data_IF_622552755953
#
_entry.id   IF_622552755953
#
_cell.length_a   1.000
_cell.length_b   1.000
_cell.length_c   1.000
_cell.angle_alpha   90.00
_cell.angle_beta   90.00
_cell.angle_gamma   90.00
#
_symmetry.space_group_name_H-M   'P 1'
#
loop_
_entity.id
_entity.type
_entity.pdbx_description
1 polymer ?
#
# COMPACT_ATOMS: atom_id res chain seq x y z
N UNK A 1 -6.13 21.39 6.74
CA UNK A 1 -6.05 20.08 6.44
C UNK A 1 -5.15 19.06 6.45
N UNK A 2 -3.79 19.38 5.69
CA UNK A 2 -2.78 18.88 6.31
C UNK A 2 -2.18 19.03 7.95
N UNK A 3 -3.00 19.76 8.78
CA UNK A 3 -2.33 19.66 10.45
C UNK A 3 -3.03 18.16 10.77
N UNK A 4 -3.80 17.51 9.93
CA UNK A 4 -4.29 16.18 10.72
C UNK A 4 -3.06 15.24 10.55
N UNK A 5 -2.56 15.14 9.45
CA UNK A 5 -1.34 14.25 9.59
C UNK A 5 -0.14 14.85 10.28
N UNK A 6 0.02 15.81 10.15
CA UNK A 6 1.34 16.40 10.77
C UNK A 6 0.87 16.06 12.31
N UNK A 7 -0.25 16.10 13.09
CA UNK A 7 -0.61 15.48 14.70
C UNK A 7 -0.49 14.41 14.69
N UNK A 8 -0.44 13.63 13.74
CA UNK A 8 -0.47 12.08 14.01
C UNK A 8 1.54 11.60 13.95
N UNK A 9 2.38 12.43 12.90
CA UNK A 9 3.60 12.81 12.83
C UNK A 9 4.23 12.60 13.87
N UNK A 10 3.61 13.94 14.67
CA UNK A 10 4.59 14.21 15.91
C UNK A 10 4.59 12.96 17.32
N UNK A 11 3.43 12.67 17.37
CA UNK A 11 3.08 11.57 17.98
C UNK A 11 3.52 9.97 18.21
N UNK A 12 5.03 10.49 18.02
CA UNK A 12 6.39 9.44 17.79
C UNK A 12 6.92 8.15 19.08
N UNK A 13 6.30 8.97 19.88
CA UNK A 13 6.39 8.01 21.15
C UNK A 13 4.85 7.33 22.10
N UNK A 14 3.97 7.04 21.45
CA UNK A 14 2.85 6.67 22.31
C UNK A 14 2.99 5.06 22.10
N UNK A 15 3.72 4.48 23.22
CA UNK A 15 2.93 3.21 23.40
C UNK A 15 1.42 2.68 23.06
N UNK A 16 1.21 1.62 22.48
CA UNK A 16 -0.76 1.01 21.83
C UNK A 16 -1.53 1.99 22.83
N UNK A 17 -2.09 3.22 22.92
CA UNK A 17 -3.06 3.52 23.50
C UNK A 17 -3.96 2.42 24.00
N UNK A 18 -3.90 2.31 24.92
CA UNK A 18 -5.46 1.26 25.55
C UNK A 18 -6.75 1.81 25.26
N UNK A 19 -6.84 2.54 24.27
CA UNK A 19 -8.56 2.93 24.12
C UNK A 19 -8.52 2.75 22.78
N UNK A 20 -8.59 1.97 22.16
CA UNK A 20 -9.64 0.80 21.12
C UNK A 20 -10.39 1.45 19.90
N UNK A 21 -9.33 2.57 19.30
CA UNK A 21 -9.94 2.69 17.85
C UNK A 21 -8.92 3.62 17.58
N UNK A 22 -8.30 3.05 16.01
CA UNK A 22 -7.52 3.49 15.14
C UNK A 22 -8.15 3.88 14.37
N UNK A 23 -7.35 5.19 13.90
CA UNK A 23 -8.19 6.26 12.75
C UNK A 23 -7.73 6.31 11.59
N UNK A 24 -8.92 6.84 10.68
CA UNK A 24 -8.57 6.15 8.86
C UNK A 24 -7.45 6.97 8.54
N UNK A 25 -6.50 7.74 9.12
CA UNK A 25 -5.66 7.91 8.98
C UNK A 25 -4.31 7.61 9.35
N UNK A 26 -4.31 6.28 10.54
CA UNK A 26 -3.32 4.88 10.82
C UNK A 26 -3.75 4.70 10.06
N UNK A 27 -4.74 4.08 9.43
CA UNK A 27 -4.64 2.84 8.61
C UNK A 27 -4.58 3.32 6.92
N UNK A 28 -4.42 4.33 6.19
CA UNK A 28 -4.10 4.92 5.78
C UNK A 28 -2.80 4.63 5.41
N UNK A 29 -1.83 5.23 6.93
CA UNK A 29 -0.69 5.34 6.80
C UNK A 29 -0.18 3.83 6.59
N UNK A 30 -0.69 2.86 7.78
CA UNK A 30 -0.32 1.43 7.57
C UNK A 30 -0.41 0.31 6.16
N UNK A 31 -1.34 1.23 5.14
CA UNK A 31 -1.79 0.74 3.76
C UNK A 31 -0.23 1.10 2.85
N UNK A 32 -0.28 2.17 2.63
CA UNK A 32 0.62 3.72 2.29
C UNK A 32 2.36 2.52 2.52
N UNK A 33 2.15 2.28 3.96
CA UNK A 33 3.67 1.94 4.42
C UNK A 33 3.74 0.50 4.01
N UNK A 34 3.04 -0.20 3.85
CA UNK A 34 3.09 -1.51 2.62
C UNK A 34 3.21 -1.18 1.58
N UNK A 35 2.57 -0.46 0.90
CA UNK A 35 2.76 -0.08 -0.97
C UNK A 35 3.64 0.15 -1.13
N UNK A 36 4.75 1.32 0.16
CA UNK A 36 6.05 1.34 -0.27
C UNK A 36 6.96 0.76 0.39
N UNK A 37 6.58 -0.46 1.07
CA UNK A 37 7.64 -1.56 1.28
C UNK A 37 7.78 -2.37 0.15
N UNK A 38 7.02 -2.82 -0.24
CA UNK A 38 6.63 -3.43 -1.65
C UNK A 38 7.35 -2.91 -2.26
N UNK A 39 7.20 -1.66 -2.84
CA UNK A 39 8.47 -0.73 -4.08
C UNK A 39 9.45 -0.67 -3.68
N UNK A 40 10.33 -0.75 -2.33
CA UNK A 40 11.37 -0.77 -1.75
C UNK A 40 11.93 -2.29 -1.76
N UNK A 41 11.55 -2.92 -1.63
CA UNK A 41 11.72 -4.59 -1.60
C UNK A 41 13.21 -5.34 -2.43
N UNK A 42 13.72 -4.58 -3.90
CA UNK A 42 14.36 -5.17 -4.51
C UNK A 42 15.42 -3.91 -4.94
N UNK A 43 15.21 -3.09 -5.16
CA UNK A 43 15.73 -1.49 -5.04
C UNK A 43 15.45 -0.52 -4.96
N UNK A 44 15.94 0.78 -5.72
CA UNK A 44 15.43 1.99 -5.44
C UNK A 44 14.54 2.43 -5.59
N UNK A 45 13.59 2.72 -5.29
CA UNK A 45 11.72 3.41 -5.16
C UNK A 45 11.92 3.97 -6.65
N UNK A 46 11.81 3.68 -7.54
CA UNK A 46 11.60 4.87 -8.51
C UNK A 46 10.92 5.75 -8.94
N UNK A 47 10.34 6.77 -10.14
CA UNK A 47 9.28 7.69 -10.25
C UNK A 47 8.16 6.95 -10.25
N UNK A 48 7.90 5.73 -11.34
CA UNK A 48 7.16 4.89 -11.51
C UNK A 48 6.08 4.71 -10.34
N UNK A 49 6.87 3.74 -9.74
CA UNK A 49 6.07 3.01 -8.27
C UNK A 49 6.04 4.06 -7.48
N UNK A 50 6.38 5.39 -7.61
CA UNK A 50 6.05 6.49 -6.93
C UNK A 50 4.83 6.76 -7.28
N UNK A 51 4.64 7.41 -8.65
CA UNK A 51 3.04 7.60 -9.18
C UNK A 51 2.25 6.57 -9.40
N UNK A 52 2.36 5.43 -9.02
CA UNK A 52 1.61 4.51 -9.28
C UNK A 52 0.89 4.47 -7.50
N UNK A 53 1.56 4.32 -6.84
CA UNK A 53 0.97 4.69 -5.64
C UNK A 53 0.27 6.06 -4.73
N UNK A 54 0.82 7.28 -5.47
CA UNK A 54 0.22 8.57 -5.41
C UNK A 54 -1.09 8.63 -6.24
N UNK A 55 -1.53 7.91 -7.12
CA UNK A 55 -2.70 6.92 -7.68
C UNK A 55 -3.41 6.58 -7.44
N UNK A 56 -2.94 5.74 -6.34
CA UNK A 56 -3.50 4.74 -5.95
C UNK A 56 -4.07 5.33 -4.72
N UNK A 57 -3.52 6.47 -4.07
CA UNK A 57 -3.78 7.07 -2.90
C UNK A 57 -5.31 8.23 -3.48
N UNK A 58 -4.78 8.67 -4.60
CA UNK A 58 -5.69 9.66 -4.99
C UNK A 58 -7.25 8.91 -5.28
N UNK A 59 -7.08 7.70 -5.66
CA UNK A 59 -8.69 6.96 -6.51
C UNK A 59 -8.59 6.34 -5.84
N UNK A 60 -8.28 5.46 -4.63
CA UNK A 60 -8.67 4.41 -3.97
C UNK A 60 -8.93 4.93 -2.42
N UNK A 61 -7.94 5.97 -1.72
CA UNK A 61 -8.29 6.31 -0.54
C UNK A 61 -8.85 7.59 -0.71
N UNK A 62 -9.24 8.71 -2.17
CA UNK A 62 -9.79 9.58 -2.27
C UNK A 62 -9.27 10.68 -1.99
N UNK A 63 -7.92 10.38 -1.74
CA UNK A 63 -7.11 11.87 -1.06
C UNK A 63 -6.80 12.85 -1.90
N UNK A 64 -7.10 14.45 -1.63
CA UNK A 64 -6.10 15.48 -2.87
C UNK A 64 -4.88 15.23 -3.07
N UNK A 65 -4.22 15.59 -4.01
CA UNK A 65 -3.05 15.42 -4.62
C UNK A 65 -1.89 15.67 -3.30
N UNK A 66 -2.08 16.76 -2.53
CA UNK A 66 -1.24 17.53 -1.50
C UNK A 66 -0.96 16.45 -0.23
N UNK A 67 -2.21 15.33 -0.46
CA UNK A 67 -2.66 14.78 0.48
C UNK A 67 -2.14 13.28 0.51
N UNK A 68 -1.94 12.74 -0.51
CA UNK A 68 -1.29 11.78 -1.29
C UNK A 68 0.10 12.17 -1.14
N UNK A 69 0.80 13.00 -1.23
CA UNK A 69 1.95 13.16 -1.41
C UNK A 69 2.66 13.14 -0.15
N UNK A 70 2.03 14.14 1.27
CA UNK A 70 2.40 13.80 2.17
C UNK A 70 2.24 12.52 3.08
N UNK A 71 1.19 11.60 2.85
CA UNK A 71 1.22 10.47 3.25
C UNK A 71 2.46 9.62 2.32
N UNK A 72 2.35 9.65 1.63
CA UNK A 72 3.64 8.91 0.78
C UNK A 72 5.40 9.13 1.62
N UNK A 73 5.11 10.48 1.55
CA UNK A 73 6.77 10.87 2.09
C UNK A 73 6.29 10.18 3.45
N UNK A 74 5.41 10.34 4.76
CA UNK A 74 5.49 9.60 5.88
C UNK A 74 5.50 8.53 5.86
N UNK A 75 5.39 7.39 5.16
CA UNK A 75 5.24 6.05 4.33
C UNK A 75 6.66 5.93 4.27
N UNK A 76 7.67 6.58 3.12
CA UNK A 76 8.94 6.46 2.98
C UNK A 76 9.44 6.62 4.32
N UNK A 77 9.82 7.63 5.33
CA UNK A 77 10.10 7.74 6.67
C UNK A 77 10.17 6.42 7.27
N UNK A 78 8.75 6.09 7.37
CA UNK A 78 8.29 4.77 8.25
C UNK A 78 8.79 4.00 7.48
N UNK A 79 9.20 3.17 6.13
CA UNK A 79 10.34 2.41 6.21
C UNK A 79 11.66 2.53 5.83
N UNK A 80 12.38 3.56 6.02
CA UNK A 80 13.75 3.96 6.64
C UNK A 80 13.66 3.67 7.64
N UNK A 81 12.74 3.96 8.67
CA UNK A 81 12.82 3.76 10.18
C UNK A 81 12.88 3.15 10.45
N UNK A 82 11.83 2.09 9.86
CA UNK A 82 11.11 1.06 10.82
C UNK A 82 11.61 -0.45 10.04
N UNK A 83 12.22 -1.31 10.58
CA UNK A 83 12.07 -2.67 9.13
C UNK A 83 10.64 -4.05 9.97
N UNK A 84 9.74 -3.33 10.95
CA UNK A 84 8.80 -3.88 11.43
C UNK A 84 7.39 -3.40 10.52
N UNK A 85 6.92 -4.42 9.66
CA UNK A 85 6.03 -4.89 9.07
C UNK A 85 5.42 -5.68 9.59
N UNK A 86 5.32 -6.17 11.16
CA UNK A 86 4.49 -6.58 11.90
C UNK A 86 3.17 -5.33 12.51
N UNK A 87 3.97 -4.12 12.54
CA UNK A 87 2.90 -3.41 13.30
C UNK A 87 2.26 -3.03 12.41
N UNK A 88 2.07 -2.32 11.21
CA UNK A 88 1.29 -2.30 10.33
C UNK A 88 0.38 -3.04 9.70
N UNK A 89 0.84 -4.21 9.70
CA UNK A 89 0.03 -5.67 9.31
C UNK A 89 -1.14 -6.05 9.85
N UNK A 90 -0.24 -5.71 11.49
CA UNK A 90 -1.50 -6.08 12.82
C UNK A 90 -2.61 -4.85 12.69
N UNK A 91 -2.03 -3.52 12.47
CA UNK A 91 -3.37 -2.33 12.45
C UNK A 91 -3.73 -2.68 11.56
N UNK A 92 -3.81 -3.30 10.23
CA UNK A 92 -4.45 -3.21 8.72
C UNK A 92 -5.56 -4.60 9.37
N UNK A 93 -5.09 -5.80 9.94
CA UNK A 93 -5.77 -7.07 10.07
C UNK A 93 -6.88 -6.56 11.10
N UNK A 94 -6.60 -5.70 12.55
CA UNK A 94 -7.44 -5.23 13.20
C UNK A 94 -8.41 -4.31 12.53
N UNK A 95 -8.17 -3.65 11.58
CA UNK A 95 -8.80 -2.42 11.37
C UNK A 95 -10.08 -2.95 9.82
N UNK A 96 -9.15 -3.74 9.31
CA UNK A 96 -9.82 -3.82 7.62
C UNK A 96 -10.64 -5.14 7.78
N UNK A 97 -11.91 -4.72 7.63
CA UNK A 97 -12.77 -6.04 7.16
C UNK A 97 -11.75 -7.46 5.97
N UNK A 98 -12.31 -8.46 5.73
CA UNK A 98 -11.71 -9.26 5.10
C UNK A 98 -11.84 -8.92 3.55
N UNK A 99 -12.72 -8.30 3.06
CA UNK A 99 -12.86 -7.85 1.53
C UNK A 99 -11.82 -6.48 1.10
N UNK A 100 -11.83 -5.64 2.57
CA UNK A 100 -10.98 -4.65 2.07
C UNK A 100 -9.31 -4.79 2.20
N UNK A 101 -8.80 -6.42 2.73
CA UNK A 101 -7.51 -6.79 2.98
C UNK A 101 -7.33 -7.55 2.02
N UNK A 102 -7.97 -7.82 1.06
CA UNK A 102 -7.89 -8.51 -0.35
C UNK A 102 -8.01 -7.26 -1.34
N UNK A 103 -8.33 -6.13 -1.13
CA UNK A 103 -8.37 -4.98 -2.10
C UNK A 103 -6.95 -4.04 -2.29
N UNK A 104 -6.25 -4.26 -0.62
CA UNK A 104 -4.97 -3.94 -0.05
C UNK A 104 -4.11 -5.15 -0.88
N UNK A 105 -4.34 -6.32 -0.98
CA UNK A 105 -3.38 -7.07 -1.88
C UNK A 105 -3.57 -6.79 -3.62
N UNK A 106 -4.75 -6.53 -3.81
CA UNK A 106 -4.84 -5.93 -5.27
C UNK A 106 -3.48 -4.58 -5.42
N UNK A 107 -3.89 -3.57 -4.44
CA UNK A 107 -3.08 -2.72 -4.40
C UNK A 107 -1.65 -2.72 -4.95
N UNK A 108 -1.00 -3.68 -3.66
CA UNK A 108 0.29 -4.15 -3.85
C UNK A 108 1.06 -4.90 -4.83
N UNK A 109 0.19 -5.75 -5.45
CA UNK A 109 0.35 -6.22 -6.84
C UNK A 109 0.21 -5.03 -8.07
N UNK A 110 -0.36 -4.17 -7.69
CA UNK A 110 -0.75 -3.03 -8.82
C UNK A 110 0.82 -2.58 -8.86
N UNK A 111 1.22 -2.21 -7.78
CA UNK A 111 2.32 -1.62 -7.13
C UNK A 111 3.79 -2.30 -7.97
N UNK A 112 4.02 -3.37 -7.55
CA UNK A 112 4.71 -4.64 -7.89
C UNK A 112 5.06 -4.85 -9.36
N UNK A 113 3.92 -4.69 -10.01
CA UNK A 113 3.58 -4.73 -11.27
C UNK A 113 3.98 -3.52 -12.05
N UNK A 114 4.30 -2.50 -11.45
CA UNK A 114 4.28 -1.43 -12.28
C UNK A 114 5.69 -1.19 -12.95
N UNK A 115 6.69 -2.01 -13.00
CA UNK A 115 7.86 -2.25 -13.83
C UNK A 115 7.78 -3.18 -15.17
N UNK A 116 6.39 -3.85 -14.66
CA UNK A 116 6.19 -4.84 -16.42
C UNK A 116 7.07 -6.18 -15.44
N UNK A 117 8.01 -6.58 -15.27
CA UNK A 117 8.45 -8.23 -14.60
C UNK A 117 8.34 -7.87 -13.16
N UNK A 118 7.90 -9.45 -12.80
CA UNK A 118 7.29 -9.78 -11.78
C UNK A 118 8.68 -10.15 -10.76
N UNK A 119 9.42 -10.32 -10.57
CA UNK A 119 10.92 -11.32 -9.83
C UNK A 119 10.24 -12.22 -8.67
N UNK A 120 10.82 -13.20 -8.30
CA UNK A 120 10.55 -14.36 -7.10
C UNK A 120 10.57 -13.64 -6.03
N UNK A 121 11.29 -12.59 -5.95
CA UNK A 121 11.51 -11.93 -4.14
C UNK A 121 10.19 -11.48 -3.98
N UNK A 122 10.14 -10.43 -5.32
CA UNK A 122 8.54 -9.91 -4.78
C UNK A 122 7.11 -10.58 -4.44
N UNK A 123 7.25 -11.70 -5.73
CA UNK A 123 6.41 -12.61 -5.29
C UNK A 123 6.47 -13.38 -3.50
N UNK A 124 7.55 -13.92 -3.25
CA UNK A 124 7.32 -14.28 -1.74
C UNK A 124 6.99 -13.27 -0.93
N UNK A 125 7.42 -11.79 -0.87
CA UNK A 125 7.21 -10.74 -0.59
C UNK A 125 5.54 -10.54 -0.16
N UNK A 126 4.76 -11.13 -1.56
CA UNK A 126 3.35 -10.76 -1.28
C UNK A 126 2.92 -11.89 -0.80
N UNK A 127 3.31 -12.54 -0.76
CA UNK A 127 2.91 -14.42 0.03
C UNK A 127 2.81 -13.79 1.30
N UNK A 128 3.71 -13.35 1.72
CA UNK A 128 4.01 -12.86 3.37
C UNK A 128 3.60 -12.33 3.94
N UNK A 129 3.12 -11.13 2.65
CA UNK A 129 1.73 -9.77 3.43
C UNK A 129 0.61 -10.87 3.60
N UNK A 130 0.71 -10.88 2.13
CA UNK A 130 -1.19 -11.90 2.42
C UNK A 130 -1.00 -12.44 3.85
N UNK A 131 -0.37 -13.79 3.94
CA UNK A 131 -0.26 -14.17 5.50
C UNK A 131 0.08 -13.17 7.00
N UNK A 132 0.73 -11.90 6.59
CA UNK A 132 0.40 -11.36 7.66
C UNK A 132 -0.77 -10.83 8.11
N UNK A 133 -1.59 -9.97 6.90
CA UNK A 133 -2.84 -9.70 6.74
C UNK A 133 -3.92 -10.74 7.04
N UNK A 134 -3.96 -11.85 6.89
CA UNK A 134 -4.54 -12.82 6.83
C UNK A 134 -5.74 -13.41 5.87
N UNK A 135 -5.02 -12.72 4.60
CA UNK A 135 -5.39 -13.24 3.19
C UNK A 135 -4.88 -14.59 2.55
N UNK A 136 -5.95 -15.20 2.69
CA UNK A 136 -5.84 -16.69 1.87
C UNK A 136 -4.87 -16.26 0.38
N UNK A 137 -4.17 -17.67 0.37
CA UNK A 137 -3.02 -17.93 -1.10
C UNK A 137 -4.35 -18.19 -2.06
N UNK A 138 -5.22 -18.12 -1.81
CA UNK A 138 -6.68 -18.19 -3.13
C UNK A 138 -7.05 -17.29 -3.61
N UNK A 139 -7.58 -16.40 -2.68
CA UNK A 139 -7.61 -14.85 -3.00
C UNK A 139 -6.85 -14.11 -3.24
N UNK A 140 -5.52 -14.16 -3.10
CA UNK A 140 -4.65 -13.22 -3.30
C UNK A 140 -4.15 -13.87 -4.40
N UNK A 141 -3.79 -14.72 -5.18
CA UNK A 141 -4.19 -15.47 -6.21
C UNK A 141 -4.77 -14.65 -7.13
N UNK A 142 -6.57 -14.84 -7.10
CA UNK A 142 -7.44 -14.48 -7.34
C UNK A 142 -7.09 -12.39 -7.93
N UNK A 143 -6.70 -11.99 -6.75
CA UNK A 143 -6.58 -10.25 -6.41
C UNK A 143 -5.53 -10.42 -7.65
N UNK A 144 -4.25 -11.02 -7.53
CA UNK A 144 -2.99 -11.28 -8.80
C UNK A 144 -3.85 -10.88 -10.57
N UNK A 145 -4.64 -12.21 -10.53
CA UNK A 145 -5.00 -12.59 -11.82
C UNK A 145 -5.85 -10.99 -11.87
N UNK A 146 -6.60 -10.63 -11.65
CA UNK A 146 -7.72 -9.27 -11.79
C UNK A 146 -6.89 -8.30 -12.26
N UNK A 147 -5.42 -8.06 -11.36
CA UNK A 147 -4.40 -6.84 -11.28
C UNK A 147 -4.17 -7.03 -12.91
N UNK A 148 -3.37 -8.08 -12.97
CA UNK A 148 -2.67 -8.34 -14.47
C UNK A 148 -4.11 -8.25 -15.97
N UNK A 149 -5.10 -8.72 -15.24
CA UNK A 149 -5.71 -8.27 -16.47
C UNK A 149 -6.35 -6.89 -16.94
N UNK A 150 -6.32 -6.03 -15.84
CA UNK A 150 -6.67 -4.81 -15.61
C UNK A 150 -5.57 -4.02 -16.61
N UNK A 151 -4.15 -3.98 -16.11
CA UNK A 151 -3.18 -3.57 -16.80
C UNK A 151 -2.60 -4.08 -18.33
N UNK A 152 -3.08 -5.56 -18.65
CA UNK A 152 -3.45 -6.20 -19.85
C UNK A 152 -4.15 -4.89 -20.81
N UNK A 153 -5.50 -4.79 -19.83
CA UNK A 153 -6.56 -4.18 -20.71
C UNK A 153 -6.13 -2.28 -21.17
N UNK A 154 -5.37 -2.02 -20.05
CA UNK A 154 -4.57 -0.71 -20.28
C UNK A 154 -3.70 -0.59 -21.69
N UNK A 155 -2.87 -1.81 -21.42
CA UNK A 155 -1.91 -1.90 -22.38
C UNK A 155 -2.29 -1.93 -23.74
N UNK A 156 -3.52 -2.47 -23.47
CA UNK A 156 -4.04 -2.94 -24.97
C UNK A 156 -5.23 -2.14 -26.13
N UNK A 157 -5.30 -0.63 -24.70
CA UNK A 157 -5.69 0.45 -25.14
C UNK A 157 -5.03 1.60 -25.97
N UNK A 158 -4.44 1.30 -26.95
CA UNK A 158 -3.46 2.41 -27.77
C UNK A 158 -4.27 3.62 -28.07
N UNK A 159 -5.17 3.48 -28.25
CA UNK A 159 -6.18 4.50 -29.75
C UNK A 159 -7.58 4.93 -28.72
N UNK A 160 -7.03 6.20 -28.21
CA UNK A 160 -8.42 7.12 -27.72
C UNK A 160 -7.26 8.92 -26.75
N UNK A 161 -6.68 9.05 -27.47
CA UNK A 161 -5.93 10.74 -27.48
C UNK A 161 -5.64 10.82 -29.02
N UNK A 162 -6.69 11.50 -29.85
CA UNK A 162 -6.31 12.19 -30.71
C UNK A 162 -7.41 13.48 -30.15
#
# INVERSE_FOLDING_TARGET
MLDRFKNFFETKEAAPSADGGHTPDEFHLAAATLLVYAATSDAEFDTRERARIEWLCEHRFELAHDEANALIQAAEREVDESVQLLGYTRTIKDGFSYDERVHLMEMLWEVVYADEIVEAHETQLMRRVAGLIYVNDRDSGIARSRVRARLEAENLSPECSS
#
